data_IF_243523495805
#
_entry.id   IF_243523495805
#
_cell.length_a   1.000
_cell.length_b   1.000
_cell.length_c   1.000
_cell.angle_alpha   90.00
_cell.angle_beta   90.00
_cell.angle_gamma   90.00
#
_symmetry.space_group_name_H-M   'P 1'
#
loop_
_entity.id
_entity.type
_entity.pdbx_description
1 polymer ?
#
# COMPACT_ATOMS: atom_id res chain seq x y z
N UNK A 1 -7.50 -24.41 -21.84
CA UNK A 1 -8.15 -23.42 -19.98
C UNK A 1 -8.01 -24.15 -18.84
N UNK A 2 -7.91 -25.63 -18.63
CA UNK A 2 -8.72 -26.43 -17.13
C UNK A 2 -6.86 -26.43 -16.36
N UNK A 3 -5.99 -26.71 -16.88
CA UNK A 3 -4.69 -27.48 -16.35
C UNK A 3 -3.91 -26.45 -15.40
N UNK A 4 -3.97 -25.40 -15.49
CA UNK A 4 -3.31 -23.62 -15.13
C UNK A 4 -4.27 -23.93 -13.76
N UNK A 5 -5.75 -23.80 -13.95
CA UNK A 5 -6.14 -23.48 -12.52
C UNK A 5 -5.98 -24.87 -11.80
N UNK A 6 -5.74 -25.58 -12.28
CA UNK A 6 -5.72 -27.29 -11.06
C UNK A 6 -4.36 -27.01 -10.90
N UNK A 7 -3.16 -26.90 -11.46
CA UNK A 7 -1.72 -26.35 -11.34
C UNK A 7 -1.72 -25.58 -10.04
N UNK A 8 -2.37 -24.88 -10.43
CA UNK A 8 -2.58 -23.48 -9.10
C UNK A 8 -2.98 -23.97 -8.22
N UNK A 9 -3.73 -24.58 -7.95
CA UNK A 9 -4.77 -24.92 -7.00
C UNK A 9 -3.76 -25.33 -6.13
N UNK A 10 -2.85 -26.48 -6.68
CA UNK A 10 -2.12 -27.51 -5.93
C UNK A 10 -0.76 -27.08 -5.35
N UNK A 11 -0.39 -25.75 -6.60
CA UNK A 11 1.03 -25.20 -6.06
C UNK A 11 0.47 -23.70 -5.16
N UNK A 12 -0.37 -23.12 -4.75
CA UNK A 12 -0.82 -22.24 -3.97
C UNK A 12 -0.88 -22.09 -2.74
N UNK A 13 -0.91 -23.41 -1.67
CA UNK A 13 -0.26 -23.46 -0.69
C UNK A 13 1.45 -23.53 -1.06
N UNK A 14 2.00 -23.91 -1.54
CA UNK A 14 3.62 -24.05 -1.36
C UNK A 14 4.33 -22.67 -1.64
N UNK A 15 3.06 -22.00 -2.64
CA UNK A 15 3.91 -20.70 -2.96
C UNK A 15 3.57 -20.22 -1.98
N UNK A 16 2.45 -19.94 -1.06
CA UNK A 16 2.17 -19.19 -0.10
C UNK A 16 3.06 -19.75 1.36
N UNK A 17 3.84 -20.75 1.31
CA UNK A 17 4.55 -21.35 2.64
C UNK A 17 5.50 -20.77 2.69
N UNK A 18 6.44 -20.19 0.60
CA UNK A 18 7.49 -19.63 0.64
C UNK A 18 7.73 -18.43 1.01
N UNK A 19 6.45 -17.41 0.62
CA UNK A 19 6.33 -16.67 0.41
C UNK A 19 6.57 -16.26 1.93
N UNK A 20 5.77 -16.63 2.40
CA UNK A 20 5.53 -16.33 4.09
C UNK A 20 7.46 -16.78 5.01
N UNK A 21 7.93 -17.99 4.22
CA UNK A 21 9.23 -18.05 4.55
C UNK A 21 10.30 -16.75 4.60
N UNK A 22 10.14 -15.80 3.23
CA UNK A 22 10.89 -15.08 2.43
C UNK A 22 11.04 -13.99 3.03
N UNK A 23 9.47 -13.74 3.50
CA UNK A 23 8.90 -12.59 4.15
C UNK A 23 9.55 -11.74 5.83
N UNK A 24 9.46 -13.44 6.19
CA UNK A 24 9.99 -13.77 7.80
C UNK A 24 11.59 -13.22 8.10
N UNK A 25 11.94 -13.71 6.79
CA UNK A 25 13.45 -13.65 6.68
C UNK A 25 14.10 -12.36 6.18
N UNK A 26 13.12 -11.42 5.96
CA UNK A 26 13.50 -9.93 5.04
C UNK A 26 13.71 -10.02 3.73
N UNK A 27 13.56 -11.11 2.81
CA UNK A 27 13.91 -11.16 1.22
C UNK A 27 12.45 -10.82 1.09
N UNK A 28 12.85 -9.29 0.72
CA UNK A 28 11.77 -8.77 0.27
C UNK A 28 11.50 -8.67 -1.48
N UNK A 29 12.67 -8.58 -2.40
CA UNK A 29 12.87 -8.64 -3.52
C UNK A 29 12.37 -10.14 -4.05
N UNK A 30 12.24 -11.22 -3.32
CA UNK A 30 12.21 -12.59 -3.63
C UNK A 30 10.67 -12.92 -3.45
N UNK A 31 10.12 -12.27 -2.10
CA UNK A 31 8.24 -11.85 -1.92
C UNK A 31 7.98 -11.49 -3.33
N UNK A 32 8.36 -9.90 -3.84
CA UNK A 32 7.66 -9.59 -4.72
C UNK A 32 7.96 -10.28 -6.35
N UNK A 33 8.68 -10.46 -6.40
CA UNK A 33 8.40 -11.92 -7.38
C UNK A 33 7.80 -12.82 -7.18
N UNK A 34 8.23 -13.31 -6.72
CA UNK A 34 7.03 -14.40 -5.82
C UNK A 34 5.28 -13.88 -6.50
N UNK A 35 4.91 -13.09 -5.62
CA UNK A 35 3.76 -12.17 -6.01
C UNK A 35 3.48 -12.37 -7.33
N UNK A 36 4.38 -11.58 -8.10
CA UNK A 36 4.37 -11.27 -9.74
C UNK A 36 4.30 -12.91 -10.32
N UNK A 37 4.72 -13.86 -10.42
CA UNK A 37 4.80 -14.89 -10.74
C UNK A 37 3.27 -15.57 -10.36
N UNK A 38 3.11 -15.48 -8.79
CA UNK A 38 1.61 -15.60 -8.55
C UNK A 38 0.13 -15.20 -9.40
N UNK A 39 0.18 -13.72 -9.55
CA UNK A 39 -0.29 -12.88 -10.29
C UNK A 39 -0.49 -13.28 -11.97
N UNK A 40 0.86 -13.95 -12.28
CA UNK A 40 0.54 -13.84 -13.93
C UNK A 40 0.23 -15.43 -13.65
N UNK A 41 0.38 -16.21 -12.78
CA UNK A 41 -0.50 -17.48 -13.33
C UNK A 41 -1.95 -17.37 -12.76
N UNK A 42 -2.16 -16.45 -11.85
CA UNK A 42 -3.93 -16.04 -12.05
C UNK A 42 -4.48 -15.36 -12.26
N UNK A 43 -3.83 -14.69 -13.50
CA UNK A 43 -4.35 -14.06 -14.83
C UNK A 43 -5.80 -14.23 -14.64
N UNK A 44 -6.38 -13.20 -13.92
CA UNK A 44 -8.12 -13.02 -13.89
C UNK A 44 -8.92 -12.93 -14.83
N UNK A 45 -9.90 -13.20 -14.68
CA UNK A 45 -10.84 -12.82 -15.94
C UNK A 45 -11.78 -12.10 -15.98
N UNK A 46 -11.82 -11.12 -15.02
CA UNK A 46 -12.22 -10.09 -15.66
C UNK A 46 -11.44 -8.46 -15.03
N UNK A 47 -10.51 -8.24 -16.02
CA UNK A 47 -9.90 -7.06 -16.37
C UNK A 47 -10.47 -5.65 -15.29
N UNK A 48 -12.05 -5.81 -15.64
CA UNK A 48 -12.22 -4.89 -15.48
C UNK A 48 -13.04 -4.91 -13.84
N UNK A 49 -13.27 -5.82 -13.05
CA UNK A 49 -13.66 -5.67 -12.15
C UNK A 49 -12.21 -4.80 -11.33
N UNK A 50 -11.20 -5.31 -11.48
CA UNK A 50 -9.80 -4.53 -10.93
C UNK A 50 -9.41 -3.53 -11.79
N UNK A 51 -10.00 -3.36 -12.52
CA UNK A 51 -9.60 -1.37 -12.69
C UNK A 51 -10.31 -0.50 -12.35
N UNK A 52 -11.50 -0.84 -11.53
CA UNK A 52 -12.42 -0.40 -11.01
C UNK A 52 -12.06 -0.11 -9.70
N UNK A 53 -11.16 -1.14 -8.89
CA UNK A 53 -10.63 -1.79 -7.61
C UNK A 53 -9.88 -0.75 -7.59
N UNK A 54 -8.74 -0.67 -7.97
CA UNK A 54 -7.74 0.23 -8.57
C UNK A 54 -7.73 1.90 -8.81
N UNK A 55 -9.08 1.86 -9.99
CA UNK A 55 -9.19 3.49 -9.74
C UNK A 55 -9.80 3.87 -8.12
N UNK A 56 -10.47 2.82 -7.81
CA UNK A 56 -11.16 3.46 -6.23
C UNK A 56 -9.88 3.57 -5.25
N UNK A 57 -8.72 2.64 -5.11
CA UNK A 57 -7.57 2.86 -4.24
C UNK A 57 -7.30 3.85 -4.34
N UNK A 58 -6.99 4.60 -5.42
CA UNK A 58 -5.93 5.52 -6.31
C UNK A 58 -6.83 7.08 -5.67
N UNK A 59 -7.91 7.18 -5.90
CA UNK A 59 -8.90 8.07 -5.62
C UNK A 59 -8.85 8.37 -4.18
N UNK A 60 -9.71 7.39 -3.73
CA UNK A 60 -9.66 6.99 -2.31
C UNK A 60 -8.18 7.85 -1.48
N UNK A 61 -6.85 7.32 -1.60
CA UNK A 61 -5.29 7.39 -1.49
C UNK A 61 -5.35 8.98 -1.68
N UNK A 62 -5.75 9.53 -2.65
CA UNK A 62 -5.46 11.27 -3.55
C UNK A 62 -6.24 12.25 -2.05
N UNK A 63 -7.44 11.18 -2.40
CA UNK A 63 -8.37 12.18 -1.17
C UNK A 63 -7.83 12.13 0.08
N UNK A 64 -7.04 11.23 0.82
CA UNK A 64 -6.82 11.34 2.25
C UNK A 64 -5.82 11.89 2.29
N UNK A 65 -5.02 12.01 1.36
CA UNK A 65 -3.57 12.97 1.37
C UNK A 65 -3.67 14.61 1.32
N UNK A 66 -5.17 14.75 0.89
CA UNK A 66 -5.74 16.03 0.60
C UNK A 66 -6.15 16.46 2.24
N UNK A 67 -7.13 15.78 2.33
CA UNK A 67 -7.30 16.09 4.05
C UNK A 67 -6.57 16.04 4.62
N UNK A 68 -5.43 15.05 5.35
CA UNK A 68 -3.99 15.25 5.98
C UNK A 68 -3.09 16.63 5.44
N UNK A 69 -2.97 17.07 4.04
CA UNK A 69 -2.40 18.27 3.85
C UNK A 69 -3.13 19.12 4.52
N UNK A 70 -4.79 19.86 4.40
CA UNK A 70 -5.95 20.30 4.88
C UNK A 70 -5.26 20.60 6.34
N UNK A 71 -5.22 19.49 7.41
CA UNK A 71 -5.62 19.56 8.51
C UNK A 71 -3.88 20.11 9.10
N UNK A 72 -3.26 19.76 8.33
CA UNK A 72 -1.26 20.17 8.56
C UNK A 72 -1.38 21.75 8.58
N UNK A 73 -1.81 22.27 6.99
CA UNK A 73 -1.95 23.88 7.01
C UNK A 73 -3.04 24.58 8.11
N UNK A 74 -4.33 24.04 8.50
CA UNK A 74 -5.38 24.48 9.65
C UNK A 74 -4.61 24.46 10.43
N UNK A 75 -3.65 23.55 11.27
CA UNK A 75 -2.74 23.19 12.50
C UNK A 75 -1.76 24.59 12.46
N UNK A 76 -1.09 24.63 11.33
CA UNK A 76 -0.22 25.90 11.43
C UNK A 76 -0.99 27.24 11.66
N UNK A 77 -1.70 26.94 10.91
CA UNK A 77 -2.55 28.70 11.27
C UNK A 77 -3.18 28.80 12.18
N UNK A 78 -3.51 27.39 13.06
CA UNK A 78 -4.29 27.86 14.59
C UNK A 78 -3.22 27.99 15.12
N UNK A 79 -1.81 27.42 15.38
CA UNK A 79 -1.10 28.03 15.81
C UNK A 79 -0.45 29.16 16.16
N UNK A 80 -0.49 29.41 14.92
CA UNK A 80 -0.15 31.11 14.42
C UNK A 80 -0.85 32.53 14.91
N UNK A 81 -1.78 32.10 14.90
CA UNK A 81 -3.13 32.39 15.39
C UNK A 81 -2.88 32.52 17.23
N UNK A 82 -3.20 31.39 17.78
CA UNK A 82 -2.91 31.34 19.19
C UNK A 82 -1.77 31.98 19.67
N UNK A 83 -0.54 31.82 19.20
CA UNK A 83 0.58 32.54 19.53
C UNK A 83 0.80 33.67 19.36
N UNK A 84 0.18 34.57 18.44
CA UNK A 84 -0.38 35.44 18.30
C UNK A 84 -1.30 36.38 19.29
N UNK A 85 -2.33 35.97 19.53
CA UNK A 85 -3.09 36.25 20.91
C UNK A 85 -2.39 36.63 22.45
N UNK A 86 -0.97 35.31 22.08
CA UNK A 86 -0.62 35.48 23.36
C UNK A 86 0.58 36.03 23.40
N UNK A 87 1.28 36.41 22.48
CA UNK A 87 1.94 37.79 22.73
C UNK A 87 1.90 39.60 22.33
N UNK A 88 1.06 39.53 22.22
CA UNK A 88 -0.23 40.86 21.65
C UNK A 88 -1.18 40.73 21.75
N UNK A 89 -1.46 40.98 23.41
CA UNK A 89 -3.21 41.32 23.47
C UNK A 89 -4.11 42.62 22.12
N UNK A 90 -4.93 42.14 21.52
CA UNK A 90 -5.32 42.80 20.58
C UNK A 90 -6.07 44.09 21.41
N UNK A 91 -6.58 45.11 20.45
CA UNK A 91 -7.82 45.80 21.64
C UNK A 91 -9.03 44.52 21.05
N UNK A 92 -9.85 45.25 22.17
CA UNK A 92 -11.05 44.14 22.26
C UNK A 92 -12.20 43.45 21.44
N UNK A 93 -12.11 44.68 20.36
CA UNK A 93 -12.81 44.46 18.95
C UNK A 93 -12.05 43.29 18.07
N UNK A 94 -10.78 43.19 18.02
CA UNK A 94 -9.49 42.70 17.42
C UNK A 94 -9.76 41.52 18.49
N UNK A 95 -9.68 41.31 19.93
CA UNK A 95 -9.66 40.18 20.20
C UNK A 95 -10.80 39.27 19.69
N UNK A 96 -11.96 39.89 19.88
CA UNK A 96 -13.30 38.92 19.89
C UNK A 96 -13.22 38.26 18.36
N UNK A 97 -12.70 39.06 16.98
CA UNK A 97 -12.48 38.51 15.93
C UNK A 97 -11.82 37.25 16.20
N UNK A 98 -10.45 37.35 16.74
CA UNK A 98 -9.61 36.53 16.38
C UNK A 98 -9.94 35.25 17.18
N UNK A 99 -11.04 35.37 18.32
CA UNK A 99 -11.57 34.15 19.03
C UNK A 99 -12.34 33.71 17.60
N UNK A 100 -13.16 34.28 17.29
CA UNK A 100 -13.98 33.62 15.89
C UNK A 100 -12.94 32.75 15.57
N UNK A 101 -12.22 33.25 14.95
CA UNK A 101 -11.20 32.77 13.56
C UNK A 101 -10.58 31.57 13.92
N UNK A 102 -10.40 31.22 15.61
CA UNK A 102 -10.07 30.43 16.43
C UNK A 102 -10.77 29.16 16.47
N UNK A 103 -12.15 29.75 16.62
CA UNK A 103 -13.50 28.59 16.57
C UNK A 103 -13.71 28.05 15.74
N UNK A 104 -13.94 28.75 14.55
CA UNK A 104 -13.91 28.43 12.85
C UNK A 104 -12.88 27.53 12.61
N UNK A 105 -11.42 27.61 12.87
CA UNK A 105 -10.34 26.97 12.76
C UNK A 105 -10.52 25.56 13.09
N UNK A 106 -11.17 25.69 14.62
CA UNK A 106 -11.00 24.40 15.07
C UNK A 106 -12.14 23.74 15.06
N UNK A 107 -13.53 24.40 14.31
CA UNK A 107 -14.48 23.61 13.93
C UNK A 107 -14.48 22.78 12.56
N UNK A 108 -13.34 23.63 11.97
CA UNK A 108 -12.66 23.10 10.65
C UNK A 108 -12.02 21.51 10.68
N UNK A 109 -11.03 22.12 11.70
CA UNK A 109 -10.22 20.65 11.73
C UNK A 109 -11.29 19.42 12.71
N UNK A 110 -11.69 19.86 13.48
CA UNK A 110 -13.43 18.66 13.61
C UNK A 110 -13.69 17.68 12.31
N UNK A 111 -14.46 18.59 11.55
CA UNK A 111 -14.82 18.49 10.24
C UNK A 111 -14.07 17.06 9.09
N UNK A 112 -12.60 17.63 9.17
CA UNK A 112 -11.82 17.44 8.72
C UNK A 112 -11.28 15.75 9.12
N UNK A 113 -11.37 15.48 10.96
CA UNK A 113 -10.65 14.68 11.54
C UNK A 113 -12.10 13.80 10.87
N UNK A 114 -13.33 14.29 11.04
CA UNK A 114 -14.42 13.29 10.80
C UNK A 114 -13.99 12.40 8.79
N UNK A 115 -13.94 13.30 7.98
CA UNK A 115 -13.95 13.43 7.00
C UNK A 115 -12.34 12.00 6.67
N UNK A 116 -11.96 12.50 7.44
CA UNK A 116 -10.19 11.13 7.54
C UNK A 116 -10.73 9.81 7.78
N UNK A 117 -11.51 10.52 9.45
CA UNK A 117 -11.89 8.52 9.49
C UNK A 117 -12.84 7.69 8.34
N UNK A 118 -13.74 8.92 8.03
CA UNK A 118 -15.02 8.31 7.00
C UNK A 118 -14.35 7.53 5.64
N UNK A 119 -12.94 8.54 5.30
CA UNK A 119 -12.10 8.18 4.37
C UNK A 119 -11.26 6.79 4.65
N UNK A 120 -10.79 6.58 5.56
CA UNK A 120 -10.31 5.53 5.98
C UNK A 120 -10.97 4.06 6.27
N UNK A 121 -12.43 4.15 6.69
CA UNK A 121 -13.37 3.27 6.38
C UNK A 121 -13.81 3.06 4.70
N UNK A 122 -13.60 3.79 4.16
CA UNK A 122 -13.97 3.31 2.88
C UNK A 122 -13.27 2.61 2.25
N UNK A 123 -11.26 3.04 2.52
CA UNK A 123 -10.32 2.19 2.07
C UNK A 123 -10.54 0.81 2.67
N UNK A 124 -10.95 0.74 3.77
CA UNK A 124 -10.41 -0.20 4.25
C UNK A 124 -11.63 -1.65 3.79
N UNK A 125 -13.12 -0.38 3.35
CA UNK A 125 -13.99 -1.27 3.23
C UNK A 125 -13.79 -1.92 1.35
N UNK A 126 -13.20 -0.94 0.49
CA UNK A 126 -12.59 -1.16 -0.89
C UNK A 126 -11.49 -2.03 -0.71
N UNK A 127 -10.35 -2.18 0.03
CA UNK A 127 -9.35 -3.19 0.64
C UNK A 127 -10.29 -4.79 0.50
N UNK A 128 -11.24 -4.80 1.19
CA UNK A 128 -12.15 -6.06 1.40
C UNK A 128 -12.61 -6.49 0.16
N UNK A 129 -12.82 -5.45 -1.27
CA UNK A 129 -13.70 -5.82 -2.28
C UNK A 129 -12.62 -6.07 -3.10
N UNK A 130 -11.07 -6.55 -3.39
CA UNK A 130 -9.98 -6.80 -3.81
C UNK A 130 -10.42 -7.79 -4.62
N UNK A 131 -10.50 -7.92 -6.00
CA UNK A 131 -10.74 -8.87 -6.67
C UNK A 131 -9.83 -10.36 -6.74
N UNK A 132 -8.60 -9.81 -6.31
CA UNK A 132 -7.45 -11.11 -6.45
C UNK A 132 -6.65 -10.99 -5.10
N UNK A 133 -6.58 -11.96 -4.14
CA UNK A 133 -5.68 -11.93 -3.08
C UNK A 133 -4.38 -11.92 -2.74
N UNK A 134 -3.73 -12.48 -4.08
CA UNK A 134 -3.06 -12.05 -4.24
C UNK A 134 -2.20 -10.27 -4.20
N UNK A 135 -2.56 -9.84 -5.22
CA UNK A 135 -2.82 -8.24 -5.27
C UNK A 135 -2.72 -7.41 -4.39
N UNK A 136 -4.22 -7.63 -3.21
CA UNK A 136 -4.13 -7.61 -2.14
C UNK A 136 -3.45 -7.39 -0.70
N UNK A 137 -2.43 -8.79 -1.11
CA UNK A 137 -1.72 -8.90 0.09
C UNK A 137 -0.08 -8.30 -0.42
N UNK A 138 0.21 -7.89 -1.81
CA UNK A 138 1.02 -7.40 -2.24
C UNK A 138 0.67 -5.72 -1.84
N UNK A 139 -0.52 -5.31 -1.82
CA UNK A 139 -0.87 -3.46 -1.38
C UNK A 139 -0.91 -3.61 -0.11
N UNK A 140 -1.40 -4.46 0.74
CA UNK A 140 -1.15 -4.23 1.93
C UNK A 140 0.17 -4.45 2.80
N UNK A 141 0.95 -5.18 2.52
CA UNK A 141 2.58 -5.29 2.49
C UNK A 141 3.07 -4.08 2.11
N UNK A 142 2.79 -3.04 0.89
CA UNK A 142 3.22 -1.76 0.82
C UNK A 142 2.19 -1.11 1.73
N UNK A 143 1.86 -0.90 1.82
CA UNK A 143 1.16 -0.06 3.26
C UNK A 143 1.49 0.02 4.31
N UNK A 144 1.83 -1.02 4.86
CA UNK A 144 2.67 -1.32 6.19
C UNK A 144 3.86 -0.85 5.95
N UNK A 145 4.84 -0.53 4.70
CA UNK A 145 5.55 0.28 4.46
C UNK A 145 6.04 1.64 5.43
N UNK A 146 6.51 2.22 6.64
CA UNK A 146 6.72 3.11 6.75
C UNK A 146 7.32 4.41 5.72
N UNK A 147 8.00 3.85 4.78
CA UNK A 147 8.14 4.55 3.87
C UNK A 147 7.78 5.22 2.44
N UNK A 148 6.57 4.72 2.71
CA UNK A 148 5.54 4.37 1.29
C UNK A 148 4.93 5.60 1.07
N UNK A 149 4.64 6.50 2.33
CA UNK A 149 3.70 7.82 2.11
C UNK A 149 4.88 8.71 1.39
N UNK A 150 6.36 8.59 2.01
CA UNK A 150 7.67 9.52 2.13
C UNK A 150 8.48 9.53 0.88
N UNK A 151 8.29 8.68 0.11
CA UNK A 151 8.87 8.66 -1.67
C UNK A 151 8.31 9.72 -2.61
N UNK A 152 7.12 10.71 -2.61
CA UNK A 152 6.97 11.80 -2.99
C UNK A 152 7.65 12.95 -2.77
N UNK A 153 7.96 13.27 -1.66
CA UNK A 153 8.67 14.43 -0.92
C UNK A 153 10.07 14.73 -1.47
N UNK A 154 11.20 13.47 -1.47
CA UNK A 154 12.29 13.24 -1.49
C UNK A 154 12.86 12.88 -3.24
N UNK A 155 13.60 13.77 -3.88
CA UNK A 155 13.98 13.39 -5.19
C UNK A 155 14.27 11.96 -4.74
N UNK A 156 14.30 11.22 -5.75
CA UNK A 156 15.02 9.54 -5.74
C UNK A 156 15.97 10.35 -6.31
N UNK A 157 16.87 10.06 -5.74
CA UNK A 157 18.31 9.79 -6.33
C UNK A 157 18.41 7.91 -6.50
N UNK A 158 19.06 8.09 -8.04
CA UNK A 158 18.73 7.05 -8.24
C UNK A 158 19.64 5.65 -7.80
N UNK A 159 18.90 5.01 -7.80
CA UNK A 159 19.11 3.53 -6.59
C UNK A 159 20.51 2.98 -7.65
N UNK A 160 21.16 3.56 -7.16
CA UNK A 160 22.56 2.44 -7.35
C UNK A 160 22.11 1.57 -7.25
N UNK A 161 22.03 0.33 -7.98
CA UNK A 161 21.92 -1.48 -8.02
C UNK A 161 23.33 -1.54 -7.39
N UNK A 162 23.83 -1.16 -6.02
CA UNK A 162 25.30 -1.78 -5.65
C UNK A 162 24.92 -3.57 -5.68
N UNK A 163 25.61 -4.04 -6.13
CA UNK A 163 25.79 -5.48 -6.31
C UNK A 163 26.02 -6.06 -5.08
N UNK A 164 25.12 -6.40 -4.26
CA UNK A 164 25.40 -7.04 -2.77
C UNK A 164 25.31 -8.40 -3.42
N UNK A 165 26.12 -9.30 -3.35
CA UNK A 165 25.69 -10.43 -2.50
C UNK A 165 25.66 -11.86 -3.91
N UNK A 166 26.65 -11.68 -4.37
CA UNK A 166 26.18 -13.13 -5.25
C UNK A 166 25.86 -14.81 -4.30
N UNK A 167 25.80 -14.70 -2.97
CA UNK A 167 25.14 -15.86 -2.46
C UNK A 167 23.60 -15.69 -1.89
N UNK A 168 22.91 -14.71 -2.51
CA UNK A 168 21.51 -14.18 -2.30
C UNK A 168 21.08 -14.87 -3.58
N UNK A 169 21.69 -14.06 -5.00
CA UNK A 169 21.08 -14.72 -5.96
C UNK A 169 21.30 -16.69 -6.48
N UNK A 170 21.85 -17.15 -5.44
CA UNK A 170 22.63 -18.46 -5.33
C UNK A 170 21.20 -19.16 -5.29
N UNK A 171 20.63 -18.68 -3.85
CA UNK A 171 18.77 -18.53 -2.74
C UNK A 171 17.94 -18.55 -4.18
N UNK A 172 18.06 -17.74 -4.70
CA UNK A 172 16.74 -17.09 -5.64
C UNK A 172 17.38 -18.77 -6.62
N UNK A 173 18.32 -18.70 -7.23
CA UNK A 173 18.39 -19.68 -8.37
C UNK A 173 17.83 -21.05 -8.00
N UNK A 174 18.45 -21.47 -7.27
CA UNK A 174 18.12 -22.39 -6.00
C UNK A 174 16.57 -23.18 -5.86
N UNK A 175 16.06 -21.30 -5.16
CA UNK A 175 14.45 -22.01 -5.49
C UNK A 175 13.64 -21.62 -6.05
N UNK A 176 14.44 -21.36 -7.38
CA UNK A 176 13.61 -20.92 -8.74
C UNK A 176 13.79 -22.31 -9.66
N UNK A 177 15.08 -23.09 -9.36
CA UNK A 177 15.20 -24.32 -9.56
C UNK A 177 14.60 -25.07 -9.32
N UNK A 178 13.84 -25.37 -7.76
CA UNK A 178 13.23 -26.00 -7.44
C UNK A 178 11.65 -25.81 -7.59
N UNK A 179 11.00 -24.75 -7.88
CA UNK A 179 9.72 -24.21 -8.48
C UNK A 179 9.68 -24.80 -9.99
N UNK A 180 10.76 -25.14 -10.95
CA UNK A 180 10.38 -25.31 -12.29
C UNK A 180 11.07 -26.18 -11.87
N UNK A 181 11.71 -27.15 -11.65
CA UNK A 181 11.51 -28.59 -11.55
C UNK A 181 9.99 -29.58 -10.84
N UNK A 182 9.63 -28.55 -9.98
CA UNK A 182 7.88 -29.08 -9.22
C UNK A 182 7.24 -28.61 -10.77
N UNK A 183 7.29 -27.65 -11.03
CA UNK A 183 6.21 -27.63 -12.33
C UNK A 183 6.54 -28.38 -13.26
N UNK A 184 7.44 -28.69 -13.54
CA UNK A 184 8.51 -29.55 -14.96
C UNK A 184 7.55 -30.90 -14.19
N UNK A 185 8.26 -31.04 -12.78
CA UNK A 185 7.45 -32.90 -12.30
C UNK A 185 5.64 -32.75 -12.64
N UNK A 186 5.12 -32.07 -12.67
CA UNK A 186 3.93 -31.36 -12.15
C UNK A 186 3.61 -31.98 -13.80
N UNK A 187 4.09 -31.30 -14.99
CA UNK A 187 3.62 -31.54 -16.59
C UNK A 187 3.69 -32.55 -16.63
N UNK A 188 4.98 -33.25 -16.32
CA UNK A 188 5.48 -34.45 -16.77
C UNK A 188 4.14 -36.10 -15.72
N UNK A 189 3.93 -35.53 -15.14
CA UNK A 189 2.77 -36.11 -14.28
C UNK A 189 1.66 -36.21 -14.81
N UNK A 190 1.26 -34.92 -15.22
CA UNK A 190 0.34 -34.76 -16.60
C UNK A 190 -0.17 -35.35 -17.23
N UNK A 191 0.93 -35.59 -18.13
CA UNK A 191 1.26 -35.97 -19.36
C UNK A 191 1.36 -37.69 -19.67
N UNK A 192 0.82 -38.45 -18.27
CA UNK A 192 1.02 -39.55 -18.49
C UNK A 192 -0.49 -40.10 -17.69
N UNK A 193 -1.53 -38.96 -17.62
CA UNK A 193 -3.23 -39.78 -17.17
C UNK A 193 -3.61 -39.03 -18.58
#
# INVERSE_FOLDING_TARGET
>A
MCWRKKALKILEPHLMRMENKLQKRGYWNLVQMLRLWQVFLHFSESPEDFGLWEQTVVELDIHLCEVVQQEAFLKDEYQKLEKTLVSLPPRKDELDERQEELKQLSKDLSLLNQEYWSTDRKIYANDLRCPDPIINRAYRDFRQDPQWIVQEGEAVAPVSVDVVGSHEALIGLEVMATVLNSVVAVSRLVDLF
#
